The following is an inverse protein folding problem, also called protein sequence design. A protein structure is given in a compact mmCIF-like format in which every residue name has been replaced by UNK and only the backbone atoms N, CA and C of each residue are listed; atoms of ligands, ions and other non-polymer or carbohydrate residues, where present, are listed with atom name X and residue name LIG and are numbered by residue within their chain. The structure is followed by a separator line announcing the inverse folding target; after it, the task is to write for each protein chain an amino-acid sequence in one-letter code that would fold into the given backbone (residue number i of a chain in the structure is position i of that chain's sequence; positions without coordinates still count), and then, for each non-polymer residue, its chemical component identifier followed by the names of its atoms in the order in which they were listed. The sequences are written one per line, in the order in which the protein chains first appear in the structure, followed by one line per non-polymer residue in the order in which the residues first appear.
data_IF_533097552013
#
_entry.id   IF_533097552013
#
_cell.length_a   1.000
_cell.length_b   1.000
_cell.length_c   1.000
_cell.angle_alpha   90.00
_cell.angle_beta   90.00
_cell.angle_gamma   90.00
#
_symmetry.space_group_name_H-M   'P 1'
#
loop_
_entity.id
_entity.type
_entity.pdbx_description
1 polymer ?
#
# COMPACT_ATOMS: atom_id res chain seq x y z
N UNK A 1 26.69 -0.74 14.65
CA UNK A 1 27.99 0.20 13.36
C UNK A 1 28.78 -1.17 12.73
N UNK A 2 29.20 -2.26 13.27
CA UNK A 2 29.85 -3.18 12.20
C UNK A 2 28.56 -4.05 11.63
N UNK A 3 27.24 -3.83 11.78
CA UNK A 3 26.45 -4.95 11.26
C UNK A 3 26.14 -4.09 9.28
N UNK A 4 26.90 -2.98 9.42
CA UNK A 4 26.13 -2.54 8.15
C UNK A 4 27.50 -2.35 7.32
N UNK A 5 28.62 -2.94 7.84
CA UNK A 5 29.98 -2.45 6.78
C UNK A 5 29.51 -3.14 5.94
N UNK A 6 30.06 -3.02 4.72
CA UNK A 6 29.75 -3.21 3.27
C UNK A 6 28.40 -3.40 2.74
N UNK A 7 27.21 -2.75 3.50
CA UNK A 7 26.00 -2.66 3.02
C UNK A 7 26.51 -1.20 1.65
N UNK A 8 25.58 -1.11 0.52
CA UNK A 8 24.82 0.26 0.01
C UNK A 8 24.71 0.98 0.79
N UNK A 9 25.08 2.27 0.97
CA UNK A 9 24.55 3.12 1.65
C UNK A 9 23.57 4.44 0.66
N UNK A 10 23.17 3.83 -0.66
CA UNK A 10 21.98 4.47 -1.60
C UNK A 10 20.84 3.16 -1.56
N UNK A 11 20.34 4.38 -1.96
CA UNK A 11 18.56 3.66 -2.03
C UNK A 11 17.54 4.29 -2.91
N UNK A 12 16.83 4.23 -3.36
CA UNK A 12 15.62 4.76 -4.16
C UNK A 12 14.61 4.69 -3.28
N UNK A 13 13.80 5.79 -3.15
CA UNK A 13 12.52 5.85 -1.52
C UNK A 13 11.66 6.47 -2.69
N UNK A 14 10.46 6.27 -2.15
CA UNK A 14 9.34 6.86 -3.00
C UNK A 14 9.06 7.89 -1.75
N UNK A 15 8.72 9.43 -1.92
CA UNK A 15 7.92 10.10 -1.34
C UNK A 15 6.42 10.14 -1.23
N UNK A 16 6.19 10.54 0.29
CA UNK A 16 4.69 10.44 0.78
C UNK A 16 4.18 8.94 0.83
N UNK A 17 4.74 7.78 1.22
CA UNK A 17 4.01 6.83 1.76
C UNK A 17 2.98 6.32 2.72
N UNK A 18 2.86 7.60 3.67
CA UNK A 18 1.63 7.85 4.35
C UNK A 18 0.36 8.30 3.70
N UNK A 19 0.55 8.90 2.66
CA UNK A 19 -0.30 9.95 1.92
C UNK A 19 -1.81 8.29 1.20
N UNK A 20 -2.77 8.64 1.80
CA UNK A 20 -4.16 7.79 0.98
C UNK A 20 -5.30 8.46 1.22
N UNK A 21 -6.37 8.14 -0.10
CA UNK A 21 -7.84 8.89 0.14
C UNK A 21 -8.49 7.68 0.54
N UNK A 22 -8.40 7.64 1.41
CA UNK A 22 -9.14 6.72 2.47
C UNK A 22 -10.93 6.70 1.94
N UNK A 23 -11.38 8.09 1.99
CA UNK A 23 -12.91 8.18 1.48
C UNK A 23 -13.00 7.90 -0.10
N UNK A 24 -12.13 8.12 -1.02
CA UNK A 24 -12.51 7.75 -2.20
C UNK A 24 -12.86 6.25 -2.55
N UNK A 25 -11.94 5.36 -1.58
CA UNK A 25 -11.74 4.16 -1.84
C UNK A 25 -12.96 3.42 -0.38
N UNK A 26 -13.86 4.19 -0.34
CA UNK A 26 -14.98 4.04 0.86
C UNK A 26 -14.29 2.95 1.65
N UNK A 27 -13.06 3.41 2.20
CA UNK A 27 -12.24 2.92 3.64
C UNK A 27 -12.34 3.52 4.80
N UNK A 28 -12.86 3.33 5.92
CA UNK A 28 -12.61 3.98 6.95
C UNK A 28 -11.06 4.61 7.94
N UNK A 29 -10.70 5.66 8.11
CA UNK A 29 -9.51 5.82 8.50
C UNK A 29 -9.02 5.00 9.68
N UNK A 30 -9.46 4.30 10.57
CA UNK A 30 -8.47 3.49 11.30
C UNK A 30 -8.22 2.53 10.81
N UNK A 31 -9.09 1.69 9.25
CA UNK A 31 -8.86 0.64 8.57
C UNK A 31 -7.56 1.49 7.93
N UNK A 32 -7.41 2.56 6.84
CA UNK A 32 -6.27 2.84 6.41
C UNK A 32 -5.51 3.38 6.91
N UNK A 33 -5.11 3.73 8.94
CA UNK A 33 -4.13 3.72 9.47
C UNK A 33 -3.26 2.20 9.74
N UNK A 34 -4.19 1.29 9.06
CA UNK A 34 -3.70 0.10 9.85
C UNK A 34 -3.42 -0.75 8.28
N UNK A 35 -3.56 -0.10 7.46
CA UNK A 35 -3.20 -1.03 5.76
C UNK A 35 -2.05 -0.67 5.35
N UNK A 36 -1.46 -1.55 4.81
CA UNK A 36 0.49 -1.44 4.22
C UNK A 36 0.45 -0.76 3.40
N UNK A 37 1.27 0.05 3.57
CA UNK A 37 1.62 1.47 2.33
C UNK A 37 1.58 0.61 0.84
N UNK A 38 2.16 -0.75 0.74
CA UNK A 38 2.13 -1.34 -0.57
C UNK A 38 0.68 -1.71 -1.04
N UNK A 39 -0.47 -1.84 -0.40
CA UNK A 39 -1.80 -1.44 -0.64
C UNK A 39 -2.51 -0.76 -0.95
N UNK A 40 -2.03 0.60 0.11
CA UNK A 40 -2.67 1.40 -0.20
C UNK A 40 -2.28 2.31 -1.85
N UNK A 41 -1.02 2.40 -2.42
CA UNK A 41 -0.12 2.63 -3.20
C UNK A 41 -0.53 1.75 -4.58
N UNK A 42 -1.28 0.17 -4.41
CA UNK A 42 -2.01 -0.61 -5.45
C UNK A 42 -3.24 -0.01 -5.73
N UNK A 43 -3.50 0.14 -4.96
CA UNK A 43 -5.05 0.94 -5.32
C UNK A 43 -5.15 2.35 -5.67
N UNK A 44 -4.32 3.33 -5.41
CA UNK A 44 -4.20 4.54 -5.88
C UNK A 44 -3.91 4.31 -7.34
N UNK A 45 -2.73 3.70 -7.93
CA UNK A 45 -1.77 3.35 -8.66
C UNK A 45 -2.89 2.93 -9.92
N UNK A 46 -3.36 1.41 -9.44
CA UNK A 46 -4.58 1.07 -10.46
C UNK A 46 -5.80 1.92 -10.68
N UNK A 47 -6.26 3.06 -10.03
CA UNK A 47 -7.47 3.39 -10.48
C UNK A 47 -6.87 4.95 -11.39
N UNK A 48 -5.35 4.90 -10.90
CA UNK A 48 -5.06 6.14 -11.89
C UNK A 48 -4.70 5.32 -13.87
N UNK A 49 -4.04 4.11 -13.44
CA UNK A 49 -4.34 3.54 -14.60
C UNK A 49 -5.50 3.41 -15.28
N UNK A 50 -6.32 3.21 -14.82
CA UNK A 50 -8.27 3.13 -15.42
C UNK A 50 -8.32 4.59 -15.87
N UNK A 51 -8.52 5.31 -14.99
CA UNK A 51 -8.28 6.82 -15.34
C UNK A 51 -7.34 7.05 -16.38
N UNK A 52 -6.34 6.36 -16.99
CA UNK A 52 -5.22 7.32 -17.98
C UNK A 52 -5.90 6.50 -18.80
N UNK A 53 -6.73 5.02 -18.65
CA UNK A 53 -7.09 3.82 -20.20
C UNK A 53 -8.35 4.76 -20.52
N UNK A 54 -8.86 6.04 -20.07
CA UNK A 54 -10.54 6.28 -19.81
C UNK A 54 -11.68 5.22 -19.76
N UNK A 55 -10.93 4.35 -18.62
CA UNK A 55 -12.36 3.12 -18.36
C UNK A 55 -12.66 3.73 -16.94
N UNK A 56 -14.25 3.78 -16.65
CA UNK A 56 -15.21 3.92 -15.65
C UNK A 56 -14.01 2.86 -14.64
N UNK A 57 -14.53 2.85 -13.37
CA UNK A 57 -14.00 1.51 -12.75
C UNK A 57 -15.83 1.11 -12.58
N UNK A 58 -16.44 1.60 -12.73
CA UNK A 58 -17.60 1.05 -12.04
C UNK A 58 -18.03 -0.14 -13.25
N UNK A 59 -18.11 0.07 -14.92
CA UNK A 59 -17.96 -0.55 -15.79
C UNK A 59 -17.31 -1.92 -15.89
N UNK A 60 -16.39 -2.14 -14.96
CA UNK A 60 -15.78 -3.55 -14.44
C UNK A 60 -16.31 -3.89 -13.54
N UNK A 61 -17.74 -3.32 -12.98
CA UNK A 61 -18.47 -4.19 -12.59
C UNK A 61 -18.97 -5.42 -12.79
N UNK A 62 -19.02 -6.75 -12.72
CA UNK A 62 -19.31 -7.90 -13.19
C UNK A 62 -18.78 -8.34 -14.49
N UNK A 63 -17.91 -7.74 -14.78
CA UNK A 63 -16.96 -8.65 -16.21
C UNK A 63 -16.28 -9.68 -15.46
N UNK A 64 -15.13 -9.73 -16.47
CA UNK A 64 -14.39 -11.41 -16.23
C UNK A 64 -13.05 -10.59 -16.41
N UNK A 65 -12.64 -9.14 -15.52
CA UNK A 65 -11.29 -8.27 -15.44
C UNK A 65 -10.88 -9.56 -14.59
N UNK A 66 -9.25 -9.76 -14.71
CA UNK A 66 -8.58 -9.97 -13.97
C UNK A 66 -6.97 -9.15 -13.48
N UNK A 67 -7.20 -8.96 -12.02
CA UNK A 67 -5.92 -8.59 -11.10
C UNK A 67 -5.11 -9.05 -10.89
N UNK A 68 -3.55 -8.81 -11.05
CA UNK A 68 -2.40 -9.61 -11.16
C UNK A 68 -1.60 -8.69 -10.71
N UNK A 69 -1.43 -9.05 -9.34
CA UNK A 69 -0.15 -7.41 -8.33
C UNK A 69 0.68 -8.91 -8.02
N UNK A 70 2.39 -7.96 -8.09
CA UNK A 70 3.39 -8.70 -7.19
C UNK A 70 3.58 -7.90 -5.92
N UNK A 71 3.06 -8.35 -4.76
CA UNK A 71 3.48 -7.75 -3.65
C UNK A 71 4.95 -8.40 -2.92
N UNK A 72 5.85 -7.44 -2.13
CA UNK A 72 6.59 -7.80 -1.29
C UNK A 72 6.15 -8.79 0.18
N UNK A 73 6.82 -8.86 0.96
CA UNK A 73 6.53 -9.65 1.97
C UNK A 73 5.72 -8.84 3.19
N UNK A 74 4.84 -9.46 3.71
CA UNK A 74 3.98 -8.53 5.02
C UNK A 74 4.95 -8.44 6.17
N UNK A 75 6.04 -7.02 5.69
CA UNK A 75 7.00 -6.62 6.97
C UNK A 75 6.02 -5.55 7.54
N UNK A 76 5.17 -4.86 6.74
CA UNK A 76 4.34 -3.87 7.34
C UNK A 76 3.68 -4.33 8.88
N UNK A 77 2.93 -5.91 8.62
CA UNK A 77 2.38 -6.56 9.26
C UNK A 77 2.98 -7.33 10.47
N UNK A 78 3.91 -7.62 10.27
CA UNK A 78 5.08 -8.20 11.30
C UNK A 78 5.77 -6.90 12.16
N UNK A 79 5.80 -5.40 11.32
CA UNK A 79 6.26 -4.29 12.34
C UNK A 79 5.31 -4.19 13.06
N UNK A 80 3.99 -3.85 12.88
CA UNK A 80 2.76 -3.86 13.43
C UNK A 80 2.32 -4.56 14.42
N UNK A 81 2.66 -5.65 14.27
CA UNK A 81 2.68 -6.76 15.72
C UNK A 81 3.76 -7.21 16.44
N UNK A 82 5.06 -6.96 16.16
CA UNK A 82 6.03 -7.17 16.98
C UNK A 82 6.67 -5.57 17.86
N UNK A 83 5.86 -5.05 17.47
CA UNK A 83 5.75 -3.68 18.67
C UNK A 83 4.22 -3.76 19.35
N UNK A 84 4.65 -4.78 20.72
CA UNK A 84 3.20 -5.67 21.44
C UNK A 84 2.72 -3.70 22.43
N UNK A 85 3.24 -2.75 22.37
CA UNK A 85 3.06 -1.58 23.30
C UNK A 85 2.13 -0.93 22.14
N UNK A 86 1.34 -1.44 21.07
CA UNK A 86 0.54 -0.60 20.28
C UNK A 86 -1.06 -1.62 20.37
N UNK A 87 -0.88 -2.90 20.97
CA UNK A 87 -1.58 -3.87 20.99
C UNK A 87 -2.88 -4.08 21.79
N UNK A 88 -3.12 -2.63 22.84
CA UNK A 88 -3.68 -2.19 23.89
C UNK A 88 -4.09 -0.66 23.61
N UNK A 89 -3.72 0.09 22.84
CA UNK A 89 -3.99 1.38 22.96
C UNK A 89 -5.35 1.54 21.90
#
# INVERSE_FOLDING_TARGET
AAALAGTTRFGAFLDDIEGFDAEFFDISPGEADRMDPQQRLLLEVAYEALEHAGIAAESLRQTQTGVFAGACAGEYGYLASSDLSRVDA
#
